data_IF_117530407714
#
_entry.id   IF_117530407714
#
_cell.length_a   1.000
_cell.length_b   1.000
_cell.length_c   1.000
_cell.angle_alpha   90.00
_cell.angle_beta   90.00
_cell.angle_gamma   90.00
#
_symmetry.space_group_name_H-M   'P 1'
#
loop_
_entity.id
_entity.type
_entity.pdbx_description
1 polymer ?
#
# COMPACT_ATOMS: atom_id res chain seq x y z
N UNK A 1 2.32 -20.76 -12.13
CA UNK A 1 1.55 -19.98 -12.40
C UNK A 1 1.70 -19.85 -13.46
N UNK A 2 0.73 -19.88 -14.79
CA UNK A 2 0.59 -19.44 -15.73
C UNK A 2 -0.14 -18.24 -16.10
N UNK A 3 0.40 -17.44 -16.54
CA UNK A 3 -0.43 -16.24 -16.45
C UNK A 3 0.17 -15.56 -17.91
N UNK A 4 -0.32 -14.73 -18.51
CA UNK A 4 -0.12 -14.24 -20.13
C UNK A 4 0.88 -12.57 -19.34
N UNK A 5 1.74 -12.75 -19.90
CA UNK A 5 2.33 -11.46 -19.60
C UNK A 5 2.29 -10.11 -21.44
N UNK A 6 2.08 -9.60 -21.58
CA UNK A 6 1.98 -8.53 -22.15
C UNK A 6 2.98 -7.50 -22.57
N UNK A 7 3.84 -7.54 -23.73
CA UNK A 7 4.71 -6.26 -23.98
C UNK A 7 3.91 -4.95 -24.01
N UNK A 8 4.09 -3.96 -23.37
CA UNK A 8 3.65 -2.71 -23.69
C UNK A 8 4.65 -1.48 -23.87
N UNK A 9 4.35 -0.82 -24.85
CA UNK A 9 5.25 0.42 -25.75
C UNK A 9 4.43 1.56 -25.49
N UNK A 10 3.92 2.14 -24.55
CA UNK A 10 2.77 3.10 -24.82
C UNK A 10 3.47 4.18 -24.26
N UNK A 11 4.68 4.52 -23.75
CA UNK A 11 5.71 5.88 -23.71
C UNK A 11 5.95 5.88 -24.59
N UNK A 12 6.31 5.03 -25.88
CA UNK A 12 6.87 5.41 -27.05
C UNK A 12 5.97 5.39 -28.05
N UNK A 13 5.09 4.86 -28.14
CA UNK A 13 3.73 4.80 -29.13
C UNK A 13 2.50 5.14 -28.66
N UNK A 14 2.37 5.79 -28.00
CA UNK A 14 0.97 6.13 -27.53
C UNK A 14 -0.29 5.03 -26.81
N UNK A 15 -1.40 5.33 -27.19
CA UNK A 15 -2.54 4.25 -27.07
C UNK A 15 -2.29 3.22 -27.85
N UNK A 16 -1.39 2.82 -28.93
CA UNK A 16 -1.40 2.01 -29.85
C UNK A 16 -0.63 0.67 -29.12
N UNK A 17 0.37 0.85 -28.17
CA UNK A 17 1.43 0.25 -27.46
C UNK A 17 0.68 -0.47 -26.77
N UNK A 18 -0.20 -0.27 -26.46
CA UNK A 18 -0.80 -1.44 -25.28
C UNK A 18 -2.36 -2.02 -25.72
N UNK A 19 -3.06 -1.88 -26.85
CA UNK A 19 -3.80 -2.66 -27.28
C UNK A 19 -3.98 -3.66 -27.09
N UNK A 20 -2.95 -4.79 -27.46
CA UNK A 20 -3.29 -5.84 -26.54
C UNK A 20 -3.56 -6.06 -25.13
N UNK A 21 -2.45 -5.53 -24.25
CA UNK A 21 -3.14 -5.78 -22.76
C UNK A 21 -4.56 -4.80 -22.72
N UNK A 22 -4.94 -4.09 -23.42
CA UNK A 22 -6.54 -3.47 -23.80
C UNK A 22 -7.24 -4.80 -23.61
N UNK A 23 -7.26 -5.62 -24.81
CA UNK A 23 -7.85 -6.44 -25.26
C UNK A 23 -7.66 -7.79 -24.33
N UNK A 24 -6.83 -7.87 -23.61
CA UNK A 24 -6.94 -8.67 -22.61
C UNK A 24 -7.64 -8.65 -21.46
N UNK A 25 -7.42 -7.66 -21.01
CA UNK A 25 -8.08 -6.81 -20.15
C UNK A 25 -9.60 -7.02 -20.16
N UNK A 26 -9.69 -6.50 -21.22
CA UNK A 26 -11.70 -6.76 -21.65
C UNK A 26 -12.49 -8.19 -21.51
N UNK A 27 -11.15 -8.92 -22.17
CA UNK A 27 -11.62 -10.55 -22.36
C UNK A 27 -12.12 -11.21 -20.71
N UNK A 28 -10.53 -10.79 -20.19
CA UNK A 28 -10.98 -10.88 -18.33
C UNK A 28 -12.14 -10.43 -17.52
N UNK A 29 -12.40 -9.35 -18.27
CA UNK A 29 -13.68 -8.55 -17.35
C UNK A 29 -15.03 -8.67 -17.82
N UNK A 30 -15.26 -9.58 -19.14
CA UNK A 30 -16.16 -10.17 -19.59
C UNK A 30 -16.25 -11.92 -19.27
N UNK A 31 -15.46 -12.21 -18.94
CA UNK A 31 -15.63 -13.89 -18.30
C UNK A 31 -15.89 -13.80 -16.54
N UNK A 32 -17.00 -14.91 -16.90
CA UNK A 32 -17.51 -15.38 -15.83
C UNK A 32 -16.78 -15.79 -14.72
N UNK A 33 -15.44 -15.77 -14.53
CA UNK A 33 -14.22 -16.32 -13.73
C UNK A 33 -14.23 -15.88 -12.40
N UNK A 34 -14.16 -14.26 -12.41
CA UNK A 34 -14.44 -13.98 -11.38
C UNK A 34 -14.54 -14.56 -9.68
N UNK A 35 -13.96 -14.31 -8.65
CA UNK A 35 -14.17 -15.21 -8.14
C UNK A 35 -13.18 -14.48 -6.34
N UNK A 36 -14.07 -13.12 -6.51
CA UNK A 36 -13.77 -11.89 -5.12
C UNK A 36 -14.35 -12.20 -4.25
N UNK A 37 -13.32 -12.25 -3.31
CA UNK A 37 -13.49 -12.34 -1.86
C UNK A 37 -12.96 -10.95 -0.99
N UNK A 38 -13.21 -11.05 0.15
CA UNK A 38 -12.40 -9.98 0.62
C UNK A 38 -11.42 -11.03 1.60
N UNK A 39 -10.27 -10.08 1.97
CA UNK A 39 -8.88 -10.96 2.41
C UNK A 39 -9.42 -11.70 4.01
N UNK A 40 -10.12 -10.82 4.61
CA UNK A 40 -10.68 -11.58 6.11
C UNK A 40 -12.02 -10.76 5.94
N UNK A 41 -12.59 -11.66 7.02
CA UNK A 41 -14.02 -10.97 7.54
C UNK A 41 -14.08 -9.54 8.69
N UNK A 42 -14.55 -8.94 8.96
CA UNK A 42 -14.97 -7.65 9.32
C UNK A 42 -15.02 -8.07 10.78
N UNK A 43 -15.62 -9.43 11.71
CA UNK A 43 -15.28 -9.69 12.56
C UNK A 43 -14.47 -10.30 13.89
N UNK A 44 -13.14 -10.36 12.92
CA UNK A 44 -11.78 -10.81 13.01
C UNK A 44 -11.26 -9.55 14.26
N UNK A 45 -10.60 -9.78 15.05
CA UNK A 45 -10.31 -8.98 15.69
C UNK A 45 -9.07 -7.63 15.09
N UNK A 46 -9.01 -7.06 15.02
CA UNK A 46 -7.96 -5.46 14.91
C UNK A 46 -6.45 -6.45 14.62
N UNK A 47 -6.10 -7.08 15.72
CA UNK A 47 -4.67 -8.14 15.59
C UNK A 47 -4.85 -9.14 14.95
N UNK A 48 -5.88 -9.82 15.01
CA UNK A 48 -5.75 -10.87 13.74
C UNK A 48 -5.87 -10.26 12.24
N UNK A 49 -6.68 -9.77 11.84
CA UNK A 49 -6.81 -8.27 10.83
C UNK A 49 -5.18 -8.32 9.69
N UNK A 50 -4.57 -7.32 11.54
CA UNK A 50 -3.27 -7.56 10.57
C UNK A 50 -2.30 -8.66 10.81
N UNK A 51 -2.78 -9.79 11.46
CA UNK A 51 -1.79 -10.90 11.42
C UNK A 51 -2.15 -11.15 9.58
N UNK A 52 -3.61 -11.22 9.52
CA UNK A 52 -4.00 -12.12 8.42
C UNK A 52 -3.14 -11.35 7.10
N UNK A 53 -3.50 -9.82 6.98
CA UNK A 53 -2.60 -9.53 5.92
C UNK A 53 -1.38 -9.82 6.07
N UNK A 54 -0.37 -9.77 6.80
CA UNK A 54 1.02 -9.79 7.19
C UNK A 54 1.60 -11.64 6.58
N UNK A 55 1.12 -11.97 6.81
CA UNK A 55 0.73 -13.91 6.39
C UNK A 55 0.65 -13.90 5.09
N UNK A 56 -0.63 -13.45 4.73
CA UNK A 56 -1.18 -13.94 3.20
C UNK A 56 -0.94 -13.05 2.25
N UNK A 57 -0.43 -11.68 2.27
CA UNK A 57 0.19 -10.97 1.47
C UNK A 57 1.36 -10.76 1.53
N UNK A 58 2.14 -10.65 2.64
CA UNK A 58 3.68 -10.38 2.84
C UNK A 58 4.47 -11.35 2.79
N UNK A 59 3.90 -12.84 3.32
CA UNK A 59 4.12 -13.89 3.35
C UNK A 59 5.28 -14.22 4.74
N UNK A 60 4.97 -13.04 5.52
CA UNK A 60 5.78 -12.78 6.97
C UNK A 60 4.97 -14.01 7.72
N UNK A 61 5.96 -14.63 8.78
CA UNK A 61 5.61 -15.87 9.39
C UNK A 61 4.22 -15.15 11.03
N UNK A 62 4.77 -14.22 11.09
CA UNK A 62 3.42 -13.41 12.18
C UNK A 62 3.42 -12.12 12.13
N UNK A 63 2.86 -11.67 12.96
CA UNK A 63 3.35 -9.81 13.70
C UNK A 63 3.63 -9.74 14.96
N UNK A 64 4.63 -8.75 15.60
CA UNK A 64 5.25 -8.42 16.70
C UNK A 64 4.70 -6.59 16.87
N UNK A 65 4.73 -6.56 18.14
CA UNK A 65 4.50 -4.88 18.86
C UNK A 65 5.17 -5.50 20.15
N UNK A 66 5.41 -4.28 20.47
CA UNK A 66 5.62 -3.89 22.16
C UNK A 66 4.09 -4.01 23.27
N UNK A 67 4.11 -4.25 24.21
CA UNK A 67 3.00 -4.39 24.93
C UNK A 67 2.22 -2.95 24.98
N UNK A 68 2.64 -1.74 25.05
CA UNK A 68 1.97 -0.79 24.78
C UNK A 68 0.75 -0.72 23.70
N UNK A 69 1.44 -0.92 22.32
CA UNK A 69 0.87 -1.56 20.91
C UNK A 69 -0.49 -2.45 21.02
N UNK A 70 0.16 -3.42 22.02
CA UNK A 70 -0.98 -4.74 21.99
C UNK A 70 -2.02 -3.88 22.80
N UNK A 71 -1.70 -3.74 23.99
CA UNK A 71 -3.09 -2.77 24.94
C UNK A 71 -3.40 -1.71 23.92
N UNK A 72 -3.09 -0.84 23.24
CA UNK A 72 -4.17 -0.29 22.28
C UNK A 72 -4.68 -1.01 21.38
N UNK A 73 -4.33 -1.88 20.39
CA UNK A 73 -5.57 -3.06 19.71
C UNK A 73 -6.80 -2.90 20.37
N UNK A 74 -6.45 -3.72 21.92
CA UNK A 74 -7.30 -4.35 22.74
C UNK A 74 -7.95 -3.35 23.05
N UNK A 75 -7.59 -1.83 23.33
CA UNK A 75 -8.32 -0.36 23.75
C UNK A 75 -9.37 -0.12 22.90
N UNK A 76 -8.73 0.08 21.34
CA UNK A 76 -9.70 0.04 19.83
C UNK A 76 -11.26 -0.69 20.11
N UNK A 77 -10.59 -1.64 20.08
CA UNK A 77 -11.50 -3.15 19.93
C UNK A 77 -12.68 -3.16 21.02
N UNK A 78 -12.20 -2.56 22.28
CA UNK A 78 -13.20 -2.56 23.42
C UNK A 78 -14.38 -1.23 23.04
N UNK A 79 -13.27 -0.24 22.20
CA UNK A 79 -14.18 1.12 22.10
C UNK A 79 -15.15 0.95 20.98
N UNK A 80 -15.48 -0.37 20.43
CA UNK A 80 -16.69 -0.74 19.06
C UNK A 80 -15.83 0.00 18.03
N UNK A 81 -14.65 -0.39 17.48
CA UNK A 81 -13.44 0.25 16.59
C UNK A 81 -13.39 -1.46 15.82
N UNK A 82 -13.80 -2.46 16.62
CA UNK A 82 -13.06 -3.60 16.18
C UNK A 82 -13.10 -4.08 14.80
N UNK A 83 -14.20 -3.43 14.19
CA UNK A 83 -15.42 -3.88 12.78
C UNK A 83 -14.36 -3.02 11.56
N UNK A 84 -13.66 -1.95 12.35
CA UNK A 84 -12.85 -1.21 10.91
C UNK A 84 -11.70 -2.25 10.13
N UNK A 85 -11.38 -2.23 9.15
CA UNK A 85 -10.66 -3.01 8.18
C UNK A 85 -9.35 -1.84 9.19
N UNK A 86 -8.03 -2.49 8.58
CA UNK A 86 -6.75 -2.37 8.49
C UNK A 86 -5.99 -1.62 7.10
N UNK A 87 -5.43 -0.29 7.71
CA UNK A 87 -4.40 -0.39 6.69
C UNK A 87 -2.88 -0.16 6.98
N UNK A 88 -1.98 -0.81 6.48
CA UNK A 88 -0.98 -1.33 6.75
C UNK A 88 0.02 -0.09 6.06
N UNK A 89 0.84 0.48 6.89
CA UNK A 89 1.85 1.36 6.83
C UNK A 89 3.12 1.13 7.07
N UNK A 90 3.60 0.66 6.04
CA UNK A 90 5.27 0.27 5.62
C UNK A 90 5.71 0.71 4.45
N UNK A 91 7.07 0.49 4.57
CA UNK A 91 8.04 0.90 3.75
C UNK A 91 7.15 -0.32 2.07
N UNK A 92 7.04 0.63 0.84
CA UNK A 92 6.86 0.47 -0.05
C UNK A 92 8.03 -0.79 -0.66
N UNK A 93 9.36 -0.60 -0.88
CA UNK A 93 9.95 -1.58 -1.73
C UNK A 93 10.30 -3.06 -1.13
N UNK A 94 9.92 -3.01 -0.11
CA UNK A 94 10.11 -4.60 0.27
C UNK A 94 8.82 -5.44 0.93
N UNK A 95 8.21 -6.38 0.63
CA UNK A 95 7.47 -7.12 1.67
C UNK A 95 7.22 -7.16 2.82
N UNK A 96 8.40 -7.30 3.61
CA UNK A 96 9.16 -7.27 4.78
C UNK A 96 8.70 -5.47 5.17
N UNK A 97 9.19 -5.27 6.63
CA UNK A 97 9.34 -4.04 7.06
C UNK A 97 10.81 -3.51 7.06
N UNK A 98 11.78 -3.93 6.30
CA UNK A 98 13.02 -3.70 6.05
C UNK A 98 13.33 -3.36 4.54
N UNK A 99 13.62 -1.84 4.02
CA UNK A 99 13.24 -2.05 2.39
C UNK A 99 14.17 -2.63 1.84
N UNK A 100 15.68 -2.81 2.39
CA UNK A 100 16.56 -4.08 1.22
C UNK A 100 16.28 -5.43 0.96
N UNK A 101 15.06 -6.13 1.62
CA UNK A 101 15.00 -7.07 1.63
C UNK A 101 14.05 -7.12 0.42
N UNK A 102 14.85 -7.43 -1.04
CA UNK A 102 14.20 -7.53 -1.91
C UNK A 102 13.82 -8.89 -2.61
N UNK A 103 12.43 -9.03 -3.53
CA UNK A 103 11.87 -10.02 -4.09
C UNK A 103 11.10 -10.72 -2.75
N UNK A 104 11.01 -11.99 -2.95
CA UNK A 104 9.89 -12.65 -1.77
C UNK A 104 10.14 -13.06 -0.94
N UNK A 105 10.81 -12.27 0.16
CA UNK A 105 11.41 -12.78 1.42
C UNK A 105 10.40 -13.57 2.02
N UNK A 106 11.10 -14.50 3.21
CA UNK A 106 10.25 -15.39 3.76
C UNK A 106 11.28 -15.30 5.42
N UNK A 107 10.51 -16.01 6.04
CA UNK A 107 10.76 -15.76 8.00
C UNK A 107 11.07 -14.73 8.80
N UNK A 108 10.06 -14.33 8.10
CA UNK A 108 10.26 -12.32 8.39
C UNK A 108 9.06 -12.25 9.30
N UNK A 109 9.20 -11.47 10.34
CA UNK A 109 8.21 -10.50 11.56
C UNK A 109 7.83 -9.71 10.65
N UNK A 110 6.50 -8.79 10.80
CA UNK A 110 6.41 -7.39 10.99
C UNK A 110 6.22 -7.25 12.06
N UNK A 111 6.96 -5.50 12.39
CA UNK A 111 7.05 -5.10 14.08
C UNK A 111 6.07 -4.05 13.40
N UNK A 112 4.94 -4.07 14.66
CA UNK A 112 4.27 -2.61 14.44
C UNK A 112 4.88 -1.84 15.96
N UNK A 113 4.30 -0.44 15.23
CA UNK A 113 5.69 0.43 16.13
C UNK A 113 4.81 1.26 16.59
N UNK A 114 3.44 1.46 15.78
CA UNK A 114 2.20 2.61 16.37
C UNK A 114 1.00 2.48 15.80
N UNK A 115 -0.46 2.90 16.28
CA UNK A 115 -1.52 3.02 15.51
C UNK A 115 -2.06 4.51 15.70
N UNK A 116 -2.53 4.82 14.94
CA UNK A 116 -3.29 5.35 14.37
C UNK A 116 -4.80 5.59 13.94
N UNK A 117 -6.19 6.10 15.04
CA UNK A 117 -7.78 5.31 14.44
C UNK A 117 -7.81 6.76 13.39
N UNK A 118 -8.26 6.04 12.09
CA UNK A 118 -8.55 7.41 11.60
C UNK A 118 -10.15 7.15 11.54
N UNK A 119 -11.37 7.67 12.41
CA UNK A 119 -12.38 7.54 12.91
C UNK A 119 -13.72 7.77 12.09
N UNK A 120 -12.77 8.73 10.96
CA UNK A 120 -14.06 9.75 9.77
C UNK A 120 -13.75 8.73 8.63
N UNK A 121 -12.85 8.01 8.66
CA UNK A 121 -12.20 7.29 7.48
C UNK A 121 -12.61 5.74 7.47
N UNK A 122 -13.35 5.41 8.85
CA UNK A 122 -13.71 4.17 9.37
C UNK A 122 -12.40 2.89 9.26
N UNK A 123 -10.77 3.19 9.71
CA UNK A 123 -10.21 2.56 9.44
C UNK A 123 -8.75 2.35 10.27
N UNK A 124 -8.40 1.39 11.13
CA UNK A 124 -7.31 1.56 11.60
C UNK A 124 -5.95 1.34 10.73
N UNK A 125 -4.98 2.57 11.02
CA UNK A 125 -3.92 2.66 10.53
C UNK A 125 -2.43 2.01 11.32
N UNK A 126 -1.95 0.91 11.16
CA UNK A 126 -1.08 0.07 11.68
C UNK A 126 0.47 0.10 11.06
N UNK A 127 0.88 1.50 11.99
CA UNK A 127 2.61 1.69 11.51
C UNK A 127 3.70 0.85 12.20
N UNK A 128 4.31 0.02 11.10
CA UNK A 128 5.02 -0.57 11.08
C UNK A 128 6.71 -0.57 10.72
N UNK A 129 6.42 1.07 10.66
CA UNK A 129 7.97 1.75 10.01
C UNK A 129 7.97 3.08 10.53
N UNK A 130 9.03 3.63 10.22
CA UNK A 130 9.21 5.17 9.76
C UNK A 130 8.44 5.69 8.37
N UNK A 131 7.57 6.92 8.62
CA UNK A 131 6.66 6.90 7.73
C UNK A 131 6.32 8.29 7.60
N UNK A 132 6.82 9.05 6.29
CA UNK A 132 7.12 10.35 6.04
C UNK A 132 5.65 10.97 5.82
N UNK A 133 5.03 11.64 6.25
CA UNK A 133 3.56 12.26 6.60
C UNK A 133 4.09 13.67 6.04
N UNK A 134 5.00 14.13 6.02
CA UNK A 134 5.35 15.58 5.95
C UNK A 134 6.88 15.71 4.76
N UNK A 135 6.88 15.47 3.69
CA UNK A 135 8.30 15.83 2.53
C UNK A 135 8.64 16.81 2.93
N UNK A 136 10.19 16.98 2.98
CA UNK A 136 10.75 18.22 3.17
C UNK A 136 11.30 18.23 1.47
N UNK A 137 11.86 19.55 1.28
CA UNK A 137 12.13 20.16 0.26
C UNK A 137 13.61 19.53 -0.22
N UNK A 138 14.13 19.52 -1.16
CA UNK A 138 15.63 19.03 -1.56
C UNK A 138 16.69 20.38 -1.35
N UNK A 139 17.63 19.92 -1.22
CA UNK A 139 18.61 21.31 -1.14
C UNK A 139 18.63 21.90 -2.02
N UNK A 140 17.98 21.75 -3.06
CA UNK A 140 18.11 22.66 -4.56
C UNK A 140 16.52 22.65 -4.67
N UNK A 141 15.70 23.55 -4.32
CA UNK A 141 14.44 23.31 -4.80
C UNK A 141 13.98 23.28 -6.05
N UNK A 142 12.93 22.86 -6.99
CA UNK A 142 12.69 23.24 -8.21
C UNK A 142 11.85 24.23 -8.72
N UNK A 143 11.29 24.92 -6.85
CA UNK A 143 10.90 26.47 -6.59
C UNK A 143 11.78 27.72 -7.23
N UNK A 144 13.28 27.23 -7.11
CA UNK A 144 14.26 28.15 -7.95
C UNK A 144 14.32 28.65 -9.46
N UNK A 145 13.63 27.38 -10.11
CA UNK A 145 13.39 27.77 -11.52
C UNK A 145 12.33 27.55 -12.14
N UNK A 146 11.32 27.66 -11.28
CA UNK A 146 9.84 27.77 -11.70
C UNK A 146 9.85 29.31 -12.32
N UNK A 147 9.00 29.94 -13.48
CA UNK A 147 8.82 31.57 -13.41
C UNK A 147 7.88 31.00 -14.56
N UNK A 148 6.93 32.43 -14.90
CA UNK A 148 6.11 32.72 -15.73
C UNK A 148 7.04 33.33 -16.91
N UNK A 149 7.42 32.84 -18.35
CA UNK A 149 7.61 33.94 -18.98
C UNK A 149 7.32 34.78 -19.81
N UNK A 150 7.83 35.48 -20.57
CA UNK A 150 6.86 36.79 -21.55
C UNK A 150 5.76 36.55 -21.99
N UNK A 151 5.30 35.27 -22.63
CA UNK A 151 4.25 34.66 -23.22
C UNK A 151 3.53 34.42 -22.41
N UNK A 152 3.66 34.55 -20.45
CA UNK A 152 2.48 33.94 -20.25
C UNK A 152 2.65 32.50 -19.57
N UNK A 153 3.66 31.66 -20.13
CA UNK A 153 4.04 30.35 -20.09
C UNK A 153 4.65 30.00 -18.84
N UNK A 154 4.41 29.24 -18.11
CA UNK A 154 5.37 28.38 -17.21
C UNK A 154 6.55 27.28 -17.70
N UNK A 155 7.45 27.35 -17.32
CA UNK A 155 8.56 27.10 -17.40
C UNK A 155 9.11 26.50 -16.11
N UNK A 156 10.00 25.08 -16.24
CA UNK A 156 10.82 24.72 -14.75
C UNK A 156 9.45 23.85 -14.17
N UNK A 157 8.41 23.28 -14.68
CA UNK A 157 7.58 22.66 -13.62
C UNK A 157 7.67 21.02 -13.80
N UNK A 158 7.83 20.78 -15.02
CA UNK A 158 8.11 19.31 -15.22
C UNK A 158 9.23 18.91 -16.03
#
# INVERSE_FOLDING_TARGET
RGLTAHVCTQWADGGAGATELAEAVMALADSPHAQFRTLYDDELSLWEKTRVVARSVYGADDIDADKAVRDQFEQYQQAGYGHFPVCMAKTQYSFSTDPALMGAPANHRVKVRELALAAGAEFLVVICGDVMRMPGLPRVPAANSIFVNDRGQVEGLF
#
